data_IF_951699869314
#
_entry.id   IF_951699869314
#
_cell.length_a   1.000
_cell.length_b   1.000
_cell.length_c   1.000
_cell.angle_alpha   90.00
_cell.angle_beta   90.00
_cell.angle_gamma   90.00
#
_symmetry.space_group_name_H-M   'P 1'
#
loop_
_entity.id
_entity.type
_entity.pdbx_description
1 polymer ?
#
# COMPACT_ATOMS: atom_id res chain seq x y z
N UNK A 1 -2.56 0.95 -9.43
CA UNK A 1 -1.92 0.23 -8.57
C UNK A 1 -1.51 -0.57 -8.89
N UNK A 2 0.22 -0.88 -9.54
CA UNK A 2 0.60 -1.91 -10.01
C UNK A 2 1.56 -2.85 -9.16
N UNK A 3 0.82 -2.83 -8.30
CA UNK A 3 1.95 -3.59 -7.05
C UNK A 3 0.96 -4.56 -6.47
N UNK A 4 -0.23 -4.28 -6.93
CA UNK A 4 -1.67 -5.10 -6.19
C UNK A 4 -1.77 -6.23 -6.02
N UNK A 5 -1.85 -7.28 -5.55
CA UNK A 5 -1.93 -8.73 -5.87
C UNK A 5 -2.91 -9.23 -6.38
N UNK A 6 -3.17 -10.23 -7.24
CA UNK A 6 -4.03 -10.92 -7.98
C UNK A 6 -5.17 -11.88 -7.14
N UNK A 7 -4.52 -13.01 -6.37
CA UNK A 7 -5.34 -13.32 -4.80
C UNK A 7 -6.31 -12.17 -4.31
N UNK A 8 -7.13 -12.92 -4.27
CA UNK A 8 -8.44 -12.44 -3.55
C UNK A 8 -7.95 -11.87 -2.17
N UNK A 9 -7.00 -12.57 -1.33
CA UNK A 9 -6.93 -12.73 0.20
C UNK A 9 -5.84 -11.54 0.76
N UNK A 10 -4.49 -11.82 -0.36
CA UNK A 10 -3.39 -11.13 -0.26
C UNK A 10 -3.92 -9.81 -0.56
N UNK A 11 -4.88 -9.81 -2.35
CA UNK A 11 -5.20 -8.11 -2.04
C UNK A 11 -6.19 -7.73 -1.05
N UNK A 12 -6.64 -8.38 -0.44
CA UNK A 12 -7.65 -7.67 0.67
C UNK A 12 -6.91 -7.15 2.10
N UNK A 13 -5.71 -8.00 2.17
CA UNK A 13 -4.52 -7.40 3.19
C UNK A 13 -4.05 -6.11 2.76
N UNK A 14 -3.26 -6.68 1.44
CA UNK A 14 -2.74 -5.40 0.46
C UNK A 14 -3.61 -3.94 0.67
N UNK A 15 -5.18 -4.03 0.13
CA UNK A 15 -5.77 -2.79 0.37
C UNK A 15 -6.21 -2.37 1.88
N UNK A 16 -6.38 -3.15 2.89
CA UNK A 16 -6.38 -2.99 4.22
C UNK A 16 -4.83 -2.53 5.11
N UNK A 17 -4.00 -2.84 4.46
CA UNK A 17 -2.58 -2.07 5.41
C UNK A 17 -2.26 -0.85 4.09
N UNK A 18 -2.99 -0.48 2.83
CA UNK A 18 -2.84 0.70 2.39
C UNK A 18 -3.55 1.48 3.22
N UNK A 19 -5.02 0.93 3.54
CA UNK A 19 -5.77 2.29 3.81
C UNK A 19 -5.04 2.80 5.36
N UNK A 20 -4.71 1.29 6.16
CA UNK A 20 -3.97 1.67 7.27
C UNK A 20 -2.36 2.69 7.22
N UNK A 21 -2.24 3.18 5.98
CA UNK A 21 -1.11 3.70 5.52
C UNK A 21 -1.35 4.87 5.42
N UNK A 22 -2.29 5.21 4.81
CA UNK A 22 -3.05 6.79 4.76
C UNK A 22 -3.97 7.17 6.05
N UNK A 23 -4.35 6.29 6.31
CA UNK A 23 -5.02 6.88 7.80
C UNK A 23 -4.05 7.21 8.86
N UNK A 24 -2.76 6.69 8.67
CA UNK A 24 -1.63 6.51 9.82
C UNK A 24 -0.73 8.18 9.49
N UNK A 25 -0.70 8.71 8.25
CA UNK A 25 -0.30 9.98 7.60
C UNK A 25 -0.77 11.03 7.89
N UNK A 26 -2.51 10.53 8.06
CA UNK A 26 -3.31 11.86 8.18
C UNK A 26 -3.15 11.66 9.99
N UNK A 27 -3.24 10.47 11.01
CA UNK A 27 -3.02 10.81 11.91
C UNK A 27 -1.66 11.76 12.55
N UNK A 28 -0.69 10.56 11.86
CA UNK A 28 0.57 11.54 12.36
C UNK A 28 0.41 13.76 12.41
N UNK A 29 -0.18 13.61 11.43
CA UNK A 29 -0.36 15.02 10.72
C UNK A 29 -1.26 16.14 11.73
N UNK A 30 -2.36 15.19 12.35
CA UNK A 30 -3.54 15.92 13.19
C UNK A 30 -4.08 15.08 14.06
N UNK A 31 -3.90 15.16 15.31
CA UNK A 31 -4.42 14.59 16.39
C UNK A 31 -5.70 14.49 16.06
N UNK A 32 -6.80 15.64 16.00
CA UNK A 32 -8.43 14.90 15.87
C UNK A 32 -8.17 13.86 14.57
N UNK A 33 -7.95 14.17 13.77
CA UNK A 33 -8.29 12.87 12.60
C UNK A 33 -7.88 11.33 13.71
N UNK A 34 -6.59 11.25 14.13
CA UNK A 34 -6.19 10.37 14.68
C UNK A 34 -7.03 9.96 15.97
N UNK A 35 -8.06 10.57 16.64
CA UNK A 35 -8.80 10.36 17.34
C UNK A 35 -10.35 9.90 16.58
N UNK A 36 -10.61 11.01 15.67
CA UNK A 36 -11.89 10.14 15.00
C UNK A 36 -11.55 9.05 14.23
N UNK A 37 -10.49 8.37 13.94
CA UNK A 37 -10.05 7.19 12.87
C UNK A 37 -10.22 6.02 14.36
N UNK A 38 -9.45 6.59 15.28
CA UNK A 38 -9.81 5.54 16.60
C UNK A 38 -10.85 5.56 17.12
N UNK A 39 -12.27 6.74 17.13
CA UNK A 39 -13.08 5.90 17.26
C UNK A 39 -13.89 4.90 16.63
N UNK A 40 -13.90 5.96 15.06
CA UNK A 40 -14.40 4.72 14.01
C UNK A 40 -13.74 3.39 14.07
N UNK A 41 -12.90 3.13 13.92
CA UNK A 41 -12.55 1.34 14.28
C UNK A 41 -13.04 0.90 15.51
N UNK A 42 -12.88 1.33 16.69
CA UNK A 42 -13.63 1.51 17.74
C UNK A 42 -15.44 0.53 17.42
N UNK A 43 -16.06 1.59 17.09
CA UNK A 43 -17.29 1.40 16.39
C UNK A 43 -17.62 0.50 15.30
N UNK A 44 -16.29 0.21 14.53
CA UNK A 44 -16.48 -0.87 13.06
C UNK A 44 -16.26 -2.23 14.02
N UNK A 45 -14.94 -2.24 14.61
CA UNK A 45 -14.73 -3.72 15.31
C UNK A 45 -16.03 -4.67 16.08
N UNK A 46 -16.57 -3.32 17.44
CA UNK A 46 -17.61 -3.59 18.03
C UNK A 46 -18.96 -4.28 17.09
N UNK A 47 -19.41 -3.42 16.11
CA UNK A 47 -20.34 -3.91 15.23
C UNK A 47 -20.01 -4.97 14.38
N UNK A 48 -19.04 -5.24 14.06
CA UNK A 48 -18.48 -6.65 13.53
C UNK A 48 -18.14 -7.85 14.82
N UNK A 49 -18.88 -7.67 15.78
CA UNK A 49 -18.54 -8.70 17.08
C UNK A 49 -16.95 -9.80 17.26
N UNK A 50 -16.34 -8.71 16.81
CA UNK A 50 -14.77 -9.31 16.83
C UNK A 50 -14.41 -9.43 18.13
N UNK A 51 -15.00 -8.60 19.27
CA UNK A 51 -14.84 -8.34 20.75
C UNK A 51 -14.66 -9.99 21.49
N UNK A 52 -15.21 -10.86 20.90
CA UNK A 52 -15.45 -12.38 21.44
C UNK A 52 -15.42 -13.12 20.53
N UNK A 53 -13.92 -13.07 19.63
CA UNK A 53 -13.70 -14.31 18.83
C UNK A 53 -13.00 -15.03 19.37
N UNK A 54 -13.04 -16.33 18.62
CA UNK A 54 -12.42 -17.30 19.73
C UNK A 54 -11.23 -18.11 19.24
N UNK A 55 -11.37 -18.12 17.35
CA UNK A 55 -10.92 -18.74 16.26
C UNK A 55 -10.46 -17.91 15.09
N UNK A 56 -9.40 -18.45 15.07
CA UNK A 56 -8.50 -17.83 13.60
C UNK A 56 -9.84 -17.92 12.24
N UNK A 57 -10.57 -18.79 12.48
CA UNK A 57 -11.51 -19.02 11.18
C UNK A 57 -12.73 -17.96 11.09
N UNK A 58 -13.14 -17.89 12.20
CA UNK A 58 -13.75 -16.22 12.21
C UNK A 58 -13.09 -14.94 12.60
N UNK A 59 -12.03 -14.95 12.10
CA UNK A 59 -11.09 -13.69 12.73
C UNK A 59 -10.06 -13.50 11.42
N UNK A 60 -11.28 -11.87 10.30
CA UNK A 60 -10.50 -11.60 9.12
C UNK A 60 -9.16 -10.77 9.65
N UNK A 61 -8.10 -12.27 8.64
CA UNK A 61 -6.37 -11.43 8.50
C UNK A 61 -6.31 -10.35 8.13
N UNK A 62 -6.69 -9.62 7.08
CA UNK A 62 -6.57 -8.21 6.88
C UNK A 62 -7.20 -7.49 7.71
N UNK A 63 -7.62 -7.60 8.42
CA UNK A 63 -8.24 -6.49 9.78
C UNK A 63 -7.27 -6.79 10.70
N UNK A 64 -7.09 -8.18 11.08
CA UNK A 64 -5.25 -8.06 12.06
C UNK A 64 -4.54 -7.34 11.97
N UNK A 65 -3.86 -8.01 10.41
CA UNK A 65 -2.87 -7.12 9.91
C UNK A 65 -2.70 -5.56 9.78
N UNK A 66 -3.94 -5.14 9.00
CA UNK A 66 -4.05 -3.81 8.88
C UNK A 66 -4.08 -3.14 10.48
N UNK A 67 -4.27 -3.46 11.35
CA UNK A 67 -4.62 -3.07 13.20
C UNK A 67 -3.27 -2.88 13.39
N UNK A 68 -2.37 -3.92 13.67
CA UNK A 68 -1.22 -4.22 13.59
C UNK A 68 -0.23 -3.24 13.32
N UNK A 69 -0.02 -3.12 11.71
CA UNK A 69 0.63 -1.95 10.79
C UNK A 69 -0.01 -0.52 11.40
N UNK A 70 -1.18 -0.44 11.71
CA UNK A 70 -1.82 1.29 12.50
C UNK A 70 -0.83 1.47 13.12
N UNK A 71 -0.88 0.10 14.27
CA UNK A 71 -0.10 0.60 15.54
C UNK A 71 1.32 0.20 15.61
N UNK A 72 1.74 0.08 14.58
CA UNK A 72 2.90 0.52 14.26
C UNK A 72 3.20 1.79 13.82
N UNK A 73 2.84 2.43 12.63
CA UNK A 73 3.05 3.29 12.00
C UNK A 73 2.63 4.21 12.63
N UNK A 74 1.67 4.57 13.97
CA UNK A 74 1.42 5.66 14.54
C UNK A 74 1.48 5.57 16.02
N UNK A 75 2.01 4.55 16.69
CA UNK A 75 1.98 4.31 17.68
C UNK A 75 1.05 4.15 18.85
N UNK A 76 -0.43 4.29 18.53
CA UNK A 76 -1.60 4.06 18.83
C UNK A 76 -1.89 2.87 19.13
N UNK A 77 -2.67 2.53 20.19
CA UNK A 77 -3.01 1.38 20.49
C UNK A 77 -4.06 0.71 19.96
N UNK A 78 -4.22 -0.53 19.84
CA UNK A 78 -5.42 -1.08 19.19
C UNK A 78 -6.83 -0.53 19.56
N UNK A 79 -7.53 -0.63 19.48
CA UNK A 79 -8.99 -0.13 20.00
C UNK A 79 -9.55 -1.51 20.22
N UNK A 80 -10.26 -1.62 21.28
CA UNK A 80 -9.94 -2.83 22.75
C UNK A 80 -10.97 -3.16 22.12
N UNK A 81 -12.41 -3.02 20.96
CA UNK A 81 -12.97 -3.99 20.14
C UNK A 81 -12.33 -4.81 19.32
N UNK A 82 -10.72 -4.61 18.89
CA UNK A 82 -9.91 -5.05 18.17
C UNK A 82 -8.62 -5.74 18.33
N UNK A 83 -8.79 -5.60 19.95
CA UNK A 83 -7.26 -6.71 20.28
C UNK A 83 -7.31 -8.11 20.35
N UNK A 84 -8.76 -8.81 20.91
CA UNK A 84 -8.84 -10.02 20.60
C UNK A 84 -8.67 -10.88 19.25
N UNK A 85 -8.91 -10.12 18.69
CA UNK A 85 -8.67 -10.19 16.92
C UNK A 85 -6.88 -10.40 16.78
N UNK A 86 -6.40 -9.18 17.09
CA UNK A 86 -5.22 -8.83 16.92
C UNK A 86 -4.54 -9.92 17.67
N UNK A 87 -4.78 -10.27 18.65
CA UNK A 87 -4.33 -11.35 19.71
C UNK A 87 -4.04 -12.81 19.00
N UNK A 88 -5.33 -13.19 18.60
CA UNK A 88 -5.06 -14.37 17.89
C UNK A 88 -4.43 -14.49 16.67
N UNK A 89 -4.04 -13.23 16.00
CA UNK A 89 -3.15 -13.12 14.83
C UNK A 89 -1.42 -13.31 14.68
N UNK A 90 -1.44 -11.90 15.79
CA UNK A 90 0.01 -11.69 16.33
C UNK A 90 0.99 -12.77 16.35
N UNK A 91 1.16 -13.36 16.89
CA UNK A 91 2.42 -14.34 17.55
C UNK A 91 2.65 -14.97 15.55
N UNK A 92 1.41 -15.67 15.38
CA UNK A 92 1.98 -16.01 13.95
C UNK A 92 2.65 -14.60 12.52
N UNK A 93 1.60 -13.32 12.76
CA UNK A 93 2.39 -12.34 12.05
C UNK A 93 3.75 -12.22 12.67
N UNK A 94 4.06 -12.01 14.10
CA UNK A 94 5.20 -11.46 14.06
C UNK A 94 6.11 -12.74 13.71
N UNK A 95 5.93 -13.98 13.85
CA UNK A 95 7.03 -15.12 13.27
C UNK A 95 7.61 -14.96 12.14
N UNK A 96 6.17 -14.99 11.13
CA UNK A 96 6.49 -14.81 9.89
C UNK A 96 7.02 -13.30 8.88
N UNK A 97 6.59 -12.38 9.86
CA UNK A 97 6.76 -11.06 8.91
C UNK A 97 7.09 -9.75 9.66
N UNK A 98 8.14 -9.88 11.20
CA UNK A 98 8.17 -8.90 11.87
C UNK A 98 9.21 -7.95 10.91
N UNK A 99 10.04 -8.46 10.48
CA UNK A 99 10.81 -7.46 9.69
C UNK A 99 10.54 -6.71 8.69
N UNK A 100 9.50 -6.93 7.94
CA UNK A 100 9.05 -6.19 6.90
C UNK A 100 8.14 -5.38 8.04
N UNK A 101 7.18 -5.92 9.00
CA UNK A 101 6.30 -4.46 9.64
C UNK A 101 7.54 -3.72 9.96
N UNK A 102 8.65 -4.20 10.71
CA UNK A 102 9.46 -2.82 10.91
C UNK A 102 9.92 -1.85 9.95
N UNK A 103 10.04 -2.54 8.46
CA UNK A 103 10.38 -1.76 7.75
C UNK A 103 9.60 -0.50 7.44
N UNK A 104 8.17 -0.98 6.99
CA UNK A 104 7.08 -0.01 6.84
C UNK A 104 7.22 1.46 7.16
N UNK A 105 7.34 1.58 8.73
CA UNK A 105 7.70 3.24 9.12
C UNK A 105 8.39 3.94 8.40
N UNK A 106 9.70 3.61 7.50
CA UNK A 106 10.54 4.22 7.41
C UNK A 106 10.29 4.95 5.60
N UNK A 107 9.32 3.60 4.99
CA UNK A 107 8.96 4.25 3.82
C UNK A 107 7.71 4.72 3.86
N UNK A 108 6.70 4.96 5.16
CA UNK A 108 5.59 5.50 5.12
C UNK A 108 4.92 6.90 3.94
N UNK A 109 5.82 7.48 3.55
CA UNK A 109 5.92 8.51 2.57
C UNK A 109 5.89 8.40 0.93
N UNK A 110 6.61 6.99 1.07
CA UNK A 110 7.06 6.48 -0.28
C UNK A 110 5.92 5.33 -0.65
N UNK A 111 4.84 5.97 -1.30
CA UNK A 111 4.17 4.20 -1.72
C UNK A 111 4.18 3.25 -2.28
N UNK A 112 5.67 3.79 -3.48
CA UNK A 112 5.89 2.61 -3.91
C UNK A 112 7.01 1.47 -3.51
N UNK A 113 7.79 2.03 -2.23
CA UNK A 113 8.66 1.92 -1.58
C UNK A 113 7.66 0.67 -0.70
N UNK A 114 6.55 1.54 0.11
CA UNK A 114 5.63 0.83 1.34
C UNK A 114 5.52 -0.42 0.03
N UNK A 115 4.32 -0.29 -0.64
CA UNK A 115 3.88 -1.65 -1.36
C UNK A 115 4.75 -2.62 -1.63
N UNK A 116 6.29 -2.51 -1.87
CA UNK A 116 7.46 -3.23 -2.27
C UNK A 116 7.37 -4.38 -0.84
N UNK A 117 6.88 -3.55 0.61
CA UNK A 117 7.36 -4.31 1.48
C UNK A 117 6.32 -5.14 2.15
N UNK A 118 5.53 -4.54 1.65
CA UNK A 118 3.65 -4.95 1.39
C UNK A 118 4.01 -6.75 1.04
N UNK A 119 4.61 -6.53 -0.42
CA UNK A 119 4.56 -7.79 -1.30
C UNK A 119 5.42 -8.65 -0.49
N UNK A 120 6.37 -8.01 -0.10
CA UNK A 120 7.51 -9.05 1.05
C UNK A 120 6.72 -9.92 2.18
N UNK A 121 6.40 -9.01 2.52
CA UNK A 121 5.78 -9.35 3.65
C UNK A 121 4.35 -10.29 3.28
N UNK A 122 3.80 -10.08 2.38
CA UNK A 122 2.81 -11.09 2.05
C UNK A 122 3.50 -12.66 1.27
N UNK A 123 4.52 -12.49 1.14
CA UNK A 123 5.48 -13.52 0.41
C UNK A 123 5.93 -14.61 1.81
N UNK A 124 6.19 -13.69 2.68
CA UNK A 124 6.67 -14.18 4.18
C UNK A 124 5.76 -14.90 4.82
N UNK A 125 4.57 -14.68 4.46
CA UNK A 125 2.75 -15.06 5.26
C UNK A 125 2.22 -16.63 4.38
N UNK A 126 3.73 -17.07 3.44
CA UNK A 126 2.76 -18.09 2.42
C UNK A 126 2.11 -17.58 1.47
N UNK A 127 1.64 -16.26 1.06
CA UNK A 127 0.65 -16.11 0.03
C UNK A 127 1.39 -15.74 -1.49
N UNK A 128 2.58 -16.13 -1.88
CA UNK A 128 3.41 -16.18 -3.29
C UNK A 128 3.15 -16.12 -4.35
N UNK A 129 1.66 -17.36 -4.23
CA UNK A 129 1.07 -17.88 -5.85
C UNK A 129 -0.03 -16.75 -5.47
N UNK A 130 -0.35 -15.64 -4.24
CA UNK A 130 -1.46 -14.62 -4.41
C UNK A 130 -1.24 -13.74 -5.26
N UNK A 131 0.35 -13.21 -5.43
CA UNK A 131 1.23 -11.85 -5.66
C UNK A 131 0.90 -11.92 -7.48
N UNK A 132 0.32 -12.75 -8.46
CA UNK A 132 0.22 -12.64 -9.60
C UNK A 132 1.91 -12.79 -10.67
N UNK A 133 1.93 -13.01 -11.52
CA UNK A 133 3.08 -12.99 -12.32
C UNK A 133 3.83 -12.15 -12.02
N UNK A 134 4.81 -11.49 -11.72
CA UNK A 134 6.44 -10.20 -11.62
C UNK A 134 6.25 -9.88 -12.88
N UNK A 135 5.35 -9.11 -12.82
CA UNK A 135 5.94 -8.11 -14.16
C UNK A 135 6.78 -6.99 -13.26
N UNK A 136 8.19 -7.67 -13.42
CA UNK A 136 9.42 -6.62 -13.10
C UNK A 136 9.88 -5.77 -14.30
N UNK A 137 8.28 -4.84 -14.50
CA UNK A 137 9.19 -3.82 -14.99
C UNK A 137 9.87 -2.67 -14.11
N UNK A 138 11.19 -3.43 -14.19
CA UNK A 138 12.30 -2.78 -13.61
C UNK A 138 12.15 -1.43 -14.41
N UNK A 139 12.06 -0.29 -13.48
CA UNK A 139 12.50 0.95 -14.18
C UNK A 139 13.34 0.95 -14.82
N UNK A 140 13.54 0.95 -16.80
CA UNK A 140 14.30 1.08 -17.26
C UNK A 140 14.68 3.13 -16.38
N UNK A 141 15.45 3.47 -15.96
CA UNK A 141 16.19 4.16 -15.90
C UNK A 141 16.96 4.58 -17.61
N UNK A 142 16.35 5.05 -18.63
CA UNK A 142 17.46 5.61 -19.36
C UNK A 142 15.73 5.87 -20.86
N UNK A 143 16.36 7.57 -21.05
CA UNK A 143 17.35 8.10 -20.87
C UNK A 143 16.63 9.74 -21.24
N UNK A 144 17.48 10.76 -20.02
CA UNK A 144 17.51 11.83 -20.45
C UNK A 144 18.32 12.49 -21.37
N UNK A 145 18.24 11.78 -22.45
CA UNK A 145 19.22 12.54 -23.44
C UNK A 145 18.07 14.40 -23.85
N UNK A 146 18.36 15.32 -23.43
CA UNK A 146 18.71 16.72 -23.52
C UNK A 146 19.93 16.96 -24.67
N UNK A 147 19.47 17.50 -25.73
CA UNK A 147 19.96 18.58 -26.55
C UNK A 147 20.23 18.11 -27.89
N UNK A 148 20.39 19.20 -28.69
CA UNK A 148 19.85 20.77 -28.61
C UNK A 148 19.65 20.97 -29.84
N UNK A 149 19.04 22.73 -29.72
CA UNK A 149 18.92 22.99 -31.41
C UNK A 149 19.38 23.82 -31.73
N UNK A 150 19.55 23.98 -33.38
CA UNK A 150 20.51 25.43 -33.88
C UNK A 150 20.73 23.98 -35.12
N UNK A 151 20.96 24.50 -36.49
CA UNK A 151 20.71 25.45 -37.28
C UNK A 151 20.66 26.07 -38.42
N UNK A 152 19.55 26.70 -39.74
CA UNK A 152 19.92 27.11 -40.53
C UNK A 152 20.18 26.13 -41.64
N UNK A 153 19.86 26.62 -42.95
CA UNK A 153 20.46 25.92 -44.19
C UNK A 153 19.09 26.35 -45.41
N UNK A 154 19.53 27.53 -45.94
CA UNK A 154 18.62 28.12 -46.66
C UNK A 154 18.32 27.06 -48.00
N UNK A 155 17.65 27.69 -48.58
CA UNK A 155 17.63 28.24 -50.34
C UNK A 155 17.49 26.75 -51.64
N UNK A 156 16.46 26.78 -52.10
CA UNK A 156 16.05 26.77 -53.38
C UNK A 156 14.88 25.49 -53.81
N UNK A 157 13.56 26.23 -54.78
CA UNK A 157 13.50 26.65 -55.59
C UNK A 157 12.23 25.99 -56.00
N UNK A 158 11.56 26.52 -56.79
CA UNK A 158 10.31 25.94 -57.44
C UNK A 158 8.85 27.00 -57.31
N UNK A 159 9.05 27.79 -58.26
CA UNK A 159 7.85 28.35 -58.89
C UNK A 159 6.79 27.65 -59.78
N UNK A 160 5.47 27.71 -59.68
CA UNK A 160 4.49 27.70 -60.66
C UNK A 160 3.23 26.53 -59.77
N UNK A 161 1.85 26.79 -59.88
CA UNK A 161 0.98 27.42 -60.53
C UNK A 161 -0.11 27.50 -60.43
N UNK A 162 -1.44 28.37 -60.21
CA UNK A 162 -2.76 28.35 -60.06
C UNK A 162 -3.37 27.70 -58.88
N UNK A 163 -4.36 27.90 -58.44
CA UNK A 163 -5.51 29.01 -59.32
C UNK A 163 -7.04 28.66 -58.87
N UNK A 164 -7.53 29.19 -58.07
CA UNK A 164 -9.04 29.74 -57.67
C UNK A 164 -10.14 28.06 -57.90
N UNK A 165 -10.80 27.67 -57.36
CA UNK A 165 -12.21 28.57 -56.13
C UNK A 165 -12.64 28.03 -55.04
#
# INVERSE_FOLDING_TARGET
NKLAPEGKLARSIYDAVEQARVEAIGSRAMQGVADNIGSMLEDKYAKANLVDVKDKADAPLEEAVALMVREKLTGRAIPKSGERLVDLWRPWVEEKASADLDGLSAKLDDQQAFARIVRDMLVSMEMAEELGDDQESEDSEDNDDNEPQGEEQSEEGGEDDSGSE
#
